data_IF_108140316465
#
_entry.id   IF_108140316465
#
_cell.length_a   1.000
_cell.length_b   1.000
_cell.length_c   1.000
_cell.angle_alpha   90.00
_cell.angle_beta   90.00
_cell.angle_gamma   90.00
#
_symmetry.space_group_name_H-M   'P 1'
#
loop_
_entity.id
_entity.type
_entity.pdbx_description
1 polymer ?
#
# COMPACT_ATOMS: atom_id res chain seq x y z
N UNK A 1 38.92 18.98 1.79
CA UNK A 1 39.19 17.66 1.03
C UNK A 1 38.07 17.09 0.15
N UNK A 2 38.65 16.44 -0.81
CA UNK A 2 37.47 16.49 -2.05
C UNK A 2 36.42 15.15 -1.71
N UNK A 3 35.24 15.23 -2.07
CA UNK A 3 34.34 14.34 -1.38
C UNK A 3 34.22 13.27 -1.79
N UNK A 4 34.87 13.01 -3.21
CA UNK A 4 35.06 12.04 -3.80
C UNK A 4 36.03 10.80 -2.91
N UNK A 5 37.40 11.59 -2.61
CA UNK A 5 38.30 11.24 -1.88
C UNK A 5 37.81 10.51 -0.68
N UNK A 6 37.01 11.04 -0.27
CA UNK A 6 36.39 10.74 1.11
C UNK A 6 35.21 9.16 1.34
N UNK A 7 34.35 9.03 -0.02
CA UNK A 7 33.50 8.32 -0.24
C UNK A 7 34.27 7.10 -0.46
N UNK A 8 35.52 7.28 -0.95
CA UNK A 8 36.26 6.14 -1.77
C UNK A 8 36.74 5.26 -0.13
N UNK A 9 37.14 6.16 0.69
CA UNK A 9 38.00 5.59 2.08
C UNK A 9 37.08 5.08 3.27
N UNK A 10 36.08 5.57 2.47
CA UNK A 10 34.66 4.61 3.59
C UNK A 10 34.05 3.55 2.91
N UNK A 11 34.01 3.69 1.79
CA UNK A 11 33.81 2.34 1.33
C UNK A 11 35.25 1.36 1.66
N UNK A 12 36.25 1.50 0.52
CA UNK A 12 37.20 0.65 0.70
C UNK A 12 37.38 0.02 2.34
N UNK A 13 37.10 0.81 3.83
CA UNK A 13 37.40 0.01 4.61
C UNK A 13 36.07 -1.19 5.00
N UNK A 14 34.90 -0.72 4.41
CA UNK A 14 33.63 -2.15 4.10
C UNK A 14 34.05 -2.78 3.52
N UNK A 15 34.47 -2.29 2.20
CA UNK A 15 34.69 -3.86 1.35
C UNK A 15 36.44 -4.64 1.66
N UNK A 16 37.30 -4.08 2.30
CA UNK A 16 38.76 -4.91 2.86
C UNK A 16 38.51 -5.51 4.02
N UNK A 17 38.07 -4.60 4.81
CA UNK A 17 38.17 -4.52 6.39
C UNK A 17 36.85 -5.09 7.28
N UNK A 18 35.37 -5.08 6.08
CA UNK A 18 34.26 -5.09 7.03
C UNK A 18 33.88 -4.24 8.40
N UNK A 19 34.84 -3.11 8.11
CA UNK A 19 34.51 -2.47 9.62
C UNK A 19 33.95 -0.64 9.25
N UNK A 20 32.89 -0.60 9.69
CA UNK A 20 32.17 0.75 9.64
C UNK A 20 32.71 1.67 10.48
N UNK A 21 32.69 2.83 9.89
CA UNK A 21 32.96 4.36 10.46
C UNK A 21 31.88 4.56 11.85
N UNK A 22 31.87 5.12 13.03
CA UNK A 22 30.70 5.72 13.32
C UNK A 22 30.74 7.12 13.71
N UNK A 23 32.00 7.90 13.41
CA UNK A 23 32.26 9.36 13.95
C UNK A 23 32.99 9.63 12.30
N UNK A 24 32.90 11.09 11.80
CA UNK A 24 33.80 11.85 11.01
C UNK A 24 33.87 12.96 11.51
N UNK A 25 35.73 12.90 11.55
CA UNK A 25 36.17 14.03 12.07
C UNK A 25 36.86 14.52 10.92
N UNK A 26 36.35 16.28 10.35
CA UNK A 26 36.81 16.41 9.60
C UNK A 26 37.30 18.28 9.81
N UNK A 27 38.01 19.05 9.44
CA UNK A 27 38.09 20.40 9.21
C UNK A 27 37.26 20.99 9.55
N UNK A 28 36.61 21.29 9.34
CA UNK A 28 34.80 22.05 9.12
C UNK A 28 34.70 22.57 7.80
N UNK A 29 35.17 21.74 6.51
CA UNK A 29 34.74 21.57 5.11
C UNK A 29 33.34 20.54 5.40
N UNK A 30 32.29 21.09 4.71
CA UNK A 30 30.64 20.49 5.34
C UNK A 30 30.68 19.37 4.31
N UNK A 31 31.39 19.45 2.69
CA UNK A 31 31.31 18.74 1.75
C UNK A 31 31.44 17.75 1.83
N UNK A 32 32.22 17.28 2.65
CA UNK A 32 32.89 15.82 2.72
C UNK A 32 32.17 15.09 3.93
N UNK A 33 31.32 15.67 4.53
CA UNK A 33 30.22 15.01 5.63
C UNK A 33 29.43 14.76 4.95
N UNK A 34 28.42 15.83 3.66
CA UNK A 34 27.66 15.63 3.44
C UNK A 34 27.21 14.48 2.42
N UNK A 35 28.50 14.16 1.92
CA UNK A 35 28.18 12.73 1.06
C UNK A 35 28.85 11.08 1.91
N UNK A 36 29.39 11.20 2.81
CA UNK A 36 29.73 10.07 4.12
C UNK A 36 28.49 10.10 4.93
N UNK A 37 27.16 11.18 5.35
CA UNK A 37 26.50 10.72 6.77
C UNK A 37 25.65 9.53 6.39
N UNK A 38 25.52 9.48 5.39
CA UNK A 38 24.24 8.00 4.42
C UNK A 38 24.93 6.94 4.42
N UNK A 39 26.15 7.07 4.08
CA UNK A 39 26.97 5.47 3.10
C UNK A 39 26.73 4.20 3.37
N UNK A 40 26.65 3.96 5.39
CA UNK A 40 26.06 2.90 5.61
C UNK A 40 24.76 2.42 5.90
N UNK A 41 24.02 3.63 5.06
CA UNK A 41 22.66 3.06 5.00
C UNK A 41 22.01 4.01 6.95
N UNK A 42 20.98 4.65 6.86
CA UNK A 42 20.38 4.84 8.24
C UNK A 42 20.27 3.81 9.40
N UNK A 43 21.27 2.58 9.37
CA UNK A 43 21.12 1.16 10.36
C UNK A 43 21.36 2.45 11.69
N UNK A 44 20.72 2.50 12.34
CA UNK A 44 20.85 2.79 13.72
C UNK A 44 19.86 4.28 13.64
N UNK A 45 19.42 5.18 12.78
CA UNK A 45 18.62 6.17 13.01
C UNK A 45 17.02 5.89 12.79
N UNK A 46 16.63 6.89 13.64
CA UNK A 46 14.73 6.38 13.21
C UNK A 46 14.75 6.42 12.35
N UNK A 47 13.67 6.13 11.62
CA UNK A 47 12.96 6.57 10.11
C UNK A 47 11.88 6.93 10.55
N UNK A 48 11.70 7.92 9.54
CA UNK A 48 10.37 8.86 10.25
C UNK A 48 8.89 7.79 10.02
N UNK A 49 9.08 7.15 8.89
CA UNK A 49 7.68 5.96 9.25
C UNK A 49 7.76 4.80 10.55
N UNK A 50 9.07 4.70 11.02
CA UNK A 50 9.14 4.35 12.59
C UNK A 50 8.56 5.26 13.74
N UNK A 51 9.23 6.57 13.73
CA UNK A 51 8.74 7.49 14.73
C UNK A 51 6.97 7.76 14.49
N UNK A 52 6.43 7.74 13.25
CA UNK A 52 4.81 7.55 13.16
C UNK A 52 4.50 6.46 13.85
N UNK A 53 5.12 5.44 13.39
CA UNK A 53 4.36 4.06 14.25
C UNK A 53 4.15 3.84 15.85
N UNK A 54 5.46 4.65 15.99
CA UNK A 54 5.86 5.02 18.14
C UNK A 54 5.27 5.95 18.33
N UNK A 55 4.35 7.20 17.88
CA UNK A 55 3.73 7.96 17.94
C UNK A 55 2.34 7.30 18.06
N UNK A 56 1.62 6.29 16.89
CA UNK A 56 0.48 5.80 17.22
C UNK A 56 0.36 4.58 18.19
N UNK A 57 1.06 4.26 18.42
CA UNK A 57 1.37 3.28 19.96
C UNK A 57 1.05 4.13 21.02
N UNK A 58 2.24 5.58 21.30
CA UNK A 58 1.76 5.65 22.37
C UNK A 58 0.65 6.51 22.53
N UNK A 59 -0.31 7.08 21.88
CA UNK A 59 -0.99 7.47 20.95
C UNK A 59 -2.46 6.43 22.12
N UNK A 60 -2.57 5.44 21.38
CA UNK A 60 -3.85 4.01 21.71
C UNK A 60 -3.53 3.96 23.58
N UNK A 61 -1.78 3.72 24.04
CA UNK A 61 -1.70 3.79 25.30
C UNK A 61 -2.10 4.87 26.21
N UNK A 62 -2.51 6.02 25.26
CA UNK A 62 -2.55 7.16 26.27
C UNK A 62 -4.64 7.12 26.27
N UNK A 63 -4.49 6.91 25.00
CA UNK A 63 -6.30 6.49 25.28
C UNK A 63 -6.85 5.72 25.54
N UNK A 64 -6.23 4.68 25.80
CA UNK A 64 -6.95 3.37 26.63
C UNK A 64 -6.53 3.68 28.20
N UNK A 65 -5.87 4.91 28.72
CA UNK A 65 -5.86 4.41 29.79
C UNK A 65 -6.04 6.14 30.69
N UNK A 66 -6.82 6.67 29.88
CA UNK A 66 -7.66 8.36 30.12
C UNK A 66 -7.52 8.43 31.95
N UNK A 67 -7.74 7.33 32.82
CA UNK A 67 -7.95 7.47 34.09
C UNK A 67 -7.31 6.98 35.41
N UNK A 68 -6.32 6.22 34.19
CA UNK A 68 -5.26 5.57 35.20
C UNK A 68 -3.88 5.68 35.04
N UNK A 69 -3.58 6.87 35.73
CA UNK A 69 -1.87 7.68 35.71
C UNK A 69 -0.79 5.83 35.43
N UNK A 70 -0.93 5.00 36.49
CA UNK A 70 -0.20 4.08 36.43
C UNK A 70 0.00 2.85 35.50
N UNK A 71 -1.32 2.89 34.68
CA UNK A 71 -1.89 1.78 33.86
C UNK A 71 -1.04 2.39 32.25
N UNK A 72 -1.28 3.84 32.11
CA UNK A 72 -1.07 4.67 31.08
C UNK A 72 0.83 4.17 31.13
N UNK A 73 1.45 4.90 32.55
CA UNK A 73 2.76 4.61 32.44
C UNK A 73 3.81 3.34 32.10
N UNK A 74 2.85 2.42 32.64
CA UNK A 74 3.04 0.96 32.22
C UNK A 74 2.96 0.65 31.18
N UNK A 75 1.83 1.27 29.99
CA UNK A 75 1.48 0.83 28.81
C UNK A 75 2.83 1.71 27.74
N UNK A 76 3.13 2.67 28.20
CA UNK A 76 4.37 3.10 27.22
C UNK A 76 5.28 3.11 27.52
N UNK A 77 6.16 2.46 28.76
CA UNK A 77 7.23 1.43 28.79
C UNK A 77 6.98 0.22 28.50
N UNK A 78 5.91 -0.49 28.67
CA UNK A 78 5.95 -1.38 27.29
C UNK A 78 6.17 -1.05 25.63
N UNK A 79 5.28 -0.18 25.02
CA UNK A 79 5.44 -0.02 24.03
C UNK A 79 6.81 0.48 23.57
N UNK A 80 7.58 1.34 24.28
CA UNK A 80 9.06 1.99 24.16
C UNK A 80 10.10 0.59 24.09
N UNK A 81 9.53 -0.68 25.20
CA UNK A 81 10.29 -1.44 25.59
C UNK A 81 10.70 -2.88 24.17
N UNK A 82 9.30 -2.92 23.80
CA UNK A 82 8.63 -3.53 22.59
C UNK A 82 9.76 -2.78 21.32
N UNK A 83 9.37 -1.97 21.31
CA UNK A 83 10.25 -1.00 20.12
C UNK A 83 11.80 -0.78 20.15
N UNK A 84 12.10 -1.16 21.66
CA UNK A 84 13.63 -1.04 21.55
C UNK A 84 14.40 -2.51 20.92
N UNK A 85 13.18 -3.48 21.36
CA UNK A 85 13.52 -4.80 21.19
C UNK A 85 13.76 -5.35 19.69
N UNK A 86 12.42 -4.25 18.68
CA UNK A 86 12.61 -4.59 17.42
C UNK A 86 14.22 -3.99 16.83
N UNK A 87 14.98 -3.22 17.49
CA UNK A 87 16.10 -3.19 16.94
C UNK A 87 17.75 -3.62 17.45
N UNK A 88 17.20 -4.17 18.75
CA UNK A 88 18.26 -5.34 19.29
C UNK A 88 18.23 -7.04 19.16
N UNK A 89 19.26 -7.67 19.28
CA UNK A 89 19.33 -8.89 18.41
C UNK A 89 18.75 -9.80 19.70
N UNK A 90 18.01 -10.72 19.38
CA UNK A 90 16.29 -11.90 19.72
C UNK A 90 16.57 -11.98 21.13
N UNK A 91 17.42 -12.26 21.60
CA UNK A 91 18.57 -12.89 23.43
C UNK A 91 17.97 -12.54 24.56
N UNK A 92 17.76 -10.80 24.66
CA UNK A 92 17.54 -10.58 25.99
C UNK A 92 16.36 -10.22 25.58
N UNK A 93 15.33 -10.63 24.70
CA UNK A 93 13.81 -10.08 24.79
C UNK A 93 12.93 -11.22 25.06
N UNK A 94 13.58 -12.61 25.65
CA UNK A 94 12.26 -13.53 26.33
C UNK A 94 12.31 -13.45 27.53
N UNK A 95 12.99 -12.81 28.09
CA UNK A 95 13.54 -13.14 29.51
C UNK A 95 12.89 -11.60 30.35
N UNK A 96 12.98 -10.67 29.29
CA UNK A 96 12.29 -8.82 29.58
C UNK A 96 10.87 -9.41 29.21
N UNK A 97 10.22 -9.94 28.53
CA UNK A 97 8.82 -10.19 28.30
C UNK A 97 8.27 -11.23 29.04
N UNK A 98 8.64 -12.14 29.74
CA UNK A 98 7.78 -13.09 30.57
C UNK A 98 8.00 -12.40 32.04
N UNK A 99 8.86 -11.41 32.09
CA UNK A 99 8.44 -10.83 33.65
C UNK A 99 7.39 -9.33 33.19
N UNK A 100 7.20 -9.11 31.83
CA UNK A 100 5.88 -8.22 31.78
C UNK A 100 4.51 -8.49 31.36
N UNK A 101 4.30 -9.80 30.71
CA UNK A 101 3.46 -10.44 30.35
C UNK A 101 2.79 -10.94 31.45
N UNK A 102 3.66 -11.31 33.09
CA UNK A 102 2.90 -11.76 34.03
C UNK A 102 1.63 -10.75 34.60
N UNK A 103 1.78 -8.89 34.31
CA UNK A 103 0.89 -8.14 34.65
C UNK A 103 -0.32 -7.66 33.62
N UNK A 104 -1.58 -8.68 33.54
CA UNK A 104 -2.83 -8.33 33.21
C UNK A 104 -2.74 -7.04 31.86
N UNK A 105 -2.03 -7.53 30.68
CA UNK A 105 -2.18 -6.48 29.65
C UNK A 105 -3.00 -6.70 28.41
N UNK A 106 -3.89 -5.48 28.17
CA UNK A 106 -5.21 -5.93 26.99
C UNK A 106 -5.19 -7.41 25.77
N UNK A 107 -5.64 -7.97 25.78
CA UNK A 107 -5.61 -9.28 24.38
C UNK A 107 -4.95 -8.83 23.43
N UNK A 108 -5.05 -7.44 22.46
CA UNK A 108 -4.13 -7.05 21.57
C UNK A 108 -2.72 -7.21 21.47
N UNK A 109 -2.12 -6.66 22.82
CA UNK A 109 -0.89 -6.73 23.16
C UNK A 109 -0.03 -8.27 23.52
N UNK A 110 -1.03 -9.11 24.20
CA UNK A 110 -0.78 -10.56 23.68
C UNK A 110 -0.31 -11.17 22.24
N UNK A 111 -1.69 -10.30 21.72
CA UNK A 111 -1.70 -11.19 20.47
C UNK A 111 -0.23 -10.46 19.40
N UNK A 112 -0.16 -9.04 19.53
CA UNK A 112 1.11 -8.38 18.76
C UNK A 112 2.70 -9.06 19.93
N UNK A 113 2.63 -9.90 20.87
CA UNK A 113 3.53 -10.29 21.23
C UNK A 113 3.91 -12.03 20.74
N UNK A 114 3.12 -12.57 20.37
CA UNK A 114 2.86 -13.81 19.98
C UNK A 114 3.26 -13.74 18.61
N UNK A 115 2.63 -12.94 17.80
CA UNK A 115 3.19 -12.49 16.41
C UNK A 115 4.43 -12.02 15.92
N UNK A 116 5.20 -11.49 17.41
CA UNK A 116 6.32 -11.03 17.38
C UNK A 116 7.29 -12.15 17.03
N UNK A 117 6.94 -13.04 18.07
CA UNK A 117 7.77 -14.37 18.37
C UNK A 117 7.88 -15.30 16.87
N UNK A 118 6.59 -14.96 16.32
CA UNK A 118 6.64 -16.06 14.95
C UNK A 118 7.40 -15.52 13.84
N UNK A 119 6.84 -14.07 13.78
CA UNK A 119 7.32 -13.50 12.13
C UNK A 119 8.10 -12.34 12.07
N UNK A 120 9.07 -12.03 13.48
CA UNK A 120 9.67 -11.01 13.83
C UNK A 120 9.47 -9.68 13.04
N UNK A 121 7.97 -8.95 12.60
CA UNK A 121 7.47 -8.28 11.67
C UNK A 121 6.19 -8.08 12.92
N UNK A 122 6.00 -6.81 12.86
CA UNK A 122 4.61 -6.56 13.38
C UNK A 122 3.72 -5.27 12.39
N UNK A 123 3.94 -6.08 10.75
CA UNK A 123 2.79 -5.29 9.76
C UNK A 123 1.22 -5.20 10.45
N UNK A 124 0.71 -4.26 10.16
CA UNK A 124 -0.63 -4.22 10.05
C UNK A 124 -0.95 -5.61 9.21
N UNK A 125 -1.84 -6.81 9.47
CA UNK A 125 -2.35 -7.60 8.63
C UNK A 125 -3.29 -6.41 7.65
N UNK A 126 -3.26 -6.73 6.18
CA UNK A 126 -3.96 -6.51 5.48
C UNK A 126 -4.88 -7.45 6.12
N UNK A 127 -6.35 -6.21 6.19
CA UNK A 127 -7.54 -6.96 6.62
C UNK A 127 -7.68 -6.40 5.50
N UNK A 128 -8.03 -8.22 4.64
CA UNK A 128 -8.81 -8.36 3.46
C UNK A 128 -10.11 -8.35 4.78
N UNK A 129 -10.77 -7.38 4.24
CA UNK A 129 -11.96 -7.43 5.18
C UNK A 129 -12.62 -8.67 5.16
N UNK A 130 -13.97 -9.26 5.70
CA UNK A 130 -14.67 -10.01 5.96
C UNK A 130 -14.67 -10.27 3.93
N UNK A 131 -14.62 -11.62 3.74
CA UNK A 131 -14.61 -12.33 2.59
C UNK A 131 -15.49 -11.42 1.63
N UNK A 132 -15.33 -10.19 0.77
CA UNK A 132 -16.99 -9.42 0.44
C UNK A 132 -17.93 -10.61 -0.05
N UNK A 133 -18.62 -10.02 0.23
CA UNK A 133 -20.60 -10.99 0.20
C UNK A 133 -20.00 -11.32 -1.19
N UNK A 134 -20.15 -12.85 -1.21
CA UNK A 134 -20.05 -14.21 -2.01
C UNK A 134 -20.27 -13.11 -3.43
N UNK A 135 -18.81 -12.99 -4.39
CA UNK A 135 -19.07 -12.16 -5.39
C UNK A 135 -20.33 -12.89 -6.17
N UNK A 136 -21.42 -11.92 -6.85
CA UNK A 136 -22.56 -12.57 -7.33
C UNK A 136 -22.35 -13.15 -8.93
N UNK A 137 -21.41 -12.56 -9.02
CA UNK A 137 -20.76 -13.48 -10.70
C UNK A 137 -19.68 -13.19 -10.58
N UNK A 138 -19.34 -15.27 -11.43
CA UNK A 138 -18.29 -15.55 -11.66
C UNK A 138 -17.35 -14.88 -12.58
N UNK A 139 -16.12 -15.61 -12.36
CA UNK A 139 -15.15 -14.41 -13.65
C UNK A 139 -15.24 -14.71 -15.08
N UNK A 140 -16.25 -15.36 -15.64
CA UNK A 140 -16.46 -15.47 -17.02
C UNK A 140 -17.69 -14.55 -17.16
N UNK A 141 -18.83 -14.65 -16.26
CA UNK A 141 -19.97 -14.17 -16.16
C UNK A 141 -19.23 -12.17 -16.68
N UNK A 142 -18.61 -11.85 -15.29
CA UNK A 142 -17.64 -11.02 -15.81
C UNK A 142 -16.48 -10.42 -17.25
N UNK A 143 -16.60 -11.43 -17.64
CA UNK A 143 -15.78 -11.66 -19.29
C UNK A 143 -16.80 -11.22 -20.07
N UNK A 144 -18.34 -11.89 -19.82
CA UNK A 144 -19.47 -11.92 -21.03
C UNK A 144 -19.78 -10.76 -20.88
N UNK A 145 -20.08 -10.22 -19.57
CA UNK A 145 -20.35 -8.53 -19.45
C UNK A 145 -19.92 -7.58 -20.33
N UNK A 146 -18.55 -7.81 -19.91
CA UNK A 146 -17.83 -6.77 -20.76
C UNK A 146 -17.62 -6.63 -22.40
N UNK A 147 -17.38 -8.50 -22.68
CA UNK A 147 -17.30 -8.43 -24.05
C UNK A 147 -19.05 -7.82 -24.55
N UNK A 148 -20.12 -8.12 -24.14
CA UNK A 148 -21.02 -7.79 -24.61
C UNK A 148 -21.57 -6.35 -24.68
N UNK A 149 -21.42 -5.65 -23.30
CA UNK A 149 -21.21 -4.50 -22.93
C UNK A 149 -20.13 -3.24 -24.32
N UNK A 150 -19.06 -4.09 -24.50
CA UNK A 150 -18.11 -3.53 -25.49
C UNK A 150 -18.69 -3.66 -27.43
N UNK A 151 -19.93 -4.98 -27.82
CA UNK A 151 -19.97 -4.61 -29.13
C UNK A 151 -21.32 -4.03 -29.14
N UNK A 152 -22.17 -3.62 -27.37
CA UNK A 152 -23.30 -3.29 -27.96
C UNK A 152 -23.49 -2.06 -26.96
N UNK A 153 -22.57 -0.80 -27.51
CA UNK A 153 -22.03 0.12 -26.48
C UNK A 153 -23.43 1.28 -26.26
N UNK A 154 -24.83 0.34 -26.73
CA UNK A 154 -25.83 1.75 -26.62
C UNK A 154 -26.84 0.69 -25.82
N UNK A 155 -26.78 -0.62 -24.91
CA UNK A 155 -27.38 -1.12 -24.21
C UNK A 155 -27.38 -0.60 -23.26
N UNK A 156 -28.62 -0.91 -22.15
CA UNK A 156 -29.23 -0.21 -20.87
C UNK A 156 -28.09 -1.26 -20.08
N UNK A 157 -28.33 -1.14 -18.88
CA UNK A 157 -28.14 -2.24 -17.56
C UNK A 157 -29.72 -2.98 -17.40
N UNK A 158 -30.53 -2.48 -17.60
CA UNK A 158 -31.86 -3.50 -17.94
C UNK A 158 -31.33 -4.10 -18.95
N UNK A 159 -31.17 -4.11 -20.22
CA UNK A 159 -30.93 -5.06 -21.16
C UNK A 159 -29.45 -5.75 -20.95
N UNK A 160 -28.70 -5.10 -20.43
CA UNK A 160 -27.71 -6.15 -20.06
C UNK A 160 -27.90 -7.44 -19.30
N UNK A 161 -28.61 -6.59 -18.29
CA UNK A 161 -29.66 -8.06 -16.67
C UNK A 161 -30.26 -8.78 -17.99
N UNK A 162 -31.11 -8.58 -18.49
CA UNK A 162 -31.96 -9.49 -19.66
C UNK A 162 -30.97 -10.50 -20.47
N UNK A 163 -30.25 -9.97 -21.50
CA UNK A 163 -29.26 -11.05 -21.37
C UNK A 163 -28.35 -12.07 -20.33
N UNK A 164 -28.27 -11.52 -18.99
CA UNK A 164 -27.67 -12.28 -18.29
C UNK A 164 -28.63 -13.32 -17.93
N UNK A 165 -30.15 -13.19 -17.83
CA UNK A 165 -30.91 -13.83 -17.82
C UNK A 165 -31.34 -14.84 -18.69
N UNK A 166 -31.00 -14.97 -20.12
CA UNK A 166 -31.50 -15.80 -21.36
C UNK A 166 -30.19 -16.62 -21.13
N UNK A 167 -28.85 -16.45 -20.61
CA UNK A 167 -27.56 -16.94 -20.41
C UNK A 167 -27.47 -18.04 -19.18
N UNK A 168 -27.52 -17.39 -18.30
CA UNK A 168 -26.77 -18.24 -17.17
C UNK A 168 -28.29 -18.37 -16.37
N UNK A 169 -29.38 -18.34 -16.48
CA UNK A 169 -30.27 -18.79 -15.40
C UNK A 169 -30.47 -17.66 -14.30
N UNK A 170 -29.43 -17.11 -14.07
CA UNK A 170 -29.25 -16.11 -12.98
C UNK A 170 -29.78 -14.44 -13.16
N UNK A 171 -30.65 -14.19 -12.02
CA UNK A 171 -31.20 -12.73 -12.75
C UNK A 171 -30.26 -11.82 -11.43
N UNK A 172 -29.10 -11.31 -12.36
CA UNK A 172 -28.49 -10.01 -11.89
C UNK A 172 -29.18 -8.91 -11.72
N UNK A 173 -29.60 -7.92 -10.34
CA UNK A 173 -29.98 -6.59 -9.85
C UNK A 173 -29.34 -5.65 -11.13
N UNK A 174 -29.74 -4.96 -11.16
CA UNK A 174 -28.99 -3.69 -12.07
C UNK A 174 -27.86 -2.85 -11.42
N UNK A 175 -28.16 -2.91 -10.07
CA UNK A 175 -26.91 -2.21 -9.00
C UNK A 175 -26.26 -3.11 -9.40
N UNK A 176 -25.84 -4.57 -9.41
CA UNK A 176 -24.77 -5.91 -9.55
C UNK A 176 -24.32 -4.81 -10.81
N UNK A 177 -24.68 -5.25 -12.14
CA UNK A 177 -24.35 -4.93 -13.61
C UNK A 177 -23.34 -3.11 -13.34
N UNK A 178 -24.27 -2.35 -13.14
CA UNK A 178 -23.46 -1.15 -12.67
C UNK A 178 -22.49 -1.17 -12.06
N UNK A 179 -22.30 -2.23 -10.49
CA UNK A 179 -21.03 -1.93 -10.25
C UNK A 179 -19.84 -3.17 -10.83
N UNK A 180 -20.19 -4.05 -11.43
CA UNK A 180 -19.47 -4.72 -11.90
C UNK A 180 -18.97 -4.24 -13.79
N UNK A 181 -19.62 -3.06 -14.30
CA UNK A 181 -19.20 -2.67 -15.32
C UNK A 181 -18.22 -1.07 -14.46
N UNK A 182 -18.47 -1.09 -13.91
CA UNK A 182 -17.32 0.37 -13.25
C UNK A 182 -16.39 -0.24 -12.73
N UNK A 183 -16.24 -1.90 -11.97
CA UNK A 183 -14.81 -2.23 -11.51
C UNK A 183 -14.35 -3.21 -12.65
N UNK A 184 -14.92 -2.92 -13.92
CA UNK A 184 -14.25 -3.38 -15.27
C UNK A 184 -13.36 -1.73 -15.84
N UNK A 185 -14.25 -0.52 -15.67
CA UNK A 185 -13.54 0.36 -16.11
C UNK A 185 -14.72 0.97 -17.22
N UNK A 186 -15.88 0.07 -17.66
CA UNK A 186 -17.06 0.74 -18.53
C UNK A 186 -17.68 1.89 -17.87
N UNK A 187 -18.07 2.86 -18.95
CA UNK A 187 -19.01 3.98 -18.26
C UNK A 187 -19.66 4.11 -19.66
N UNK A 188 -20.97 5.24 -19.46
CA UNK A 188 -21.97 5.52 -20.09
C UNK A 188 -20.86 6.89 -20.44
N UNK A 189 -20.97 7.26 -22.27
CA UNK A 189 -20.34 7.66 -22.98
C UNK A 189 -21.61 9.14 -23.82
N UNK A 190 -21.61 10.07 -23.39
CA UNK A 190 -22.55 11.24 -24.42
C UNK A 190 -22.52 10.54 -25.77
N UNK A 191 -23.13 10.37 -26.69
CA UNK A 191 -23.57 10.62 -27.98
C UNK A 191 -22.60 11.62 -28.12
N UNK A 192 -22.40 11.75 -29.55
CA UNK A 192 -21.62 12.80 -30.36
C UNK A 192 -23.11 12.99 -31.13
N UNK A 193 -23.97 14.66 -31.12
CA UNK A 193 -24.95 14.75 -32.31
C UNK A 193 -24.09 15.58 -33.84
N UNK A 194 -24.53 14.61 -34.30
CA UNK A 194 -23.69 15.33 -35.76
C UNK A 194 -24.76 15.00 -36.74
N UNK A 195 -25.08 15.88 -37.76
CA UNK A 195 -25.75 15.73 -38.79
C UNK A 195 -25.53 14.36 -39.78
N UNK A 196 -26.55 13.96 -40.27
CA UNK A 196 -26.32 12.59 -40.85
C UNK A 196 -25.47 12.70 -42.22
N UNK A 197 -24.44 12.28 -42.66
CA UNK A 197 -24.18 12.50 -43.12
C UNK A 197 -24.82 11.18 -44.87
N UNK A 198 -25.01 11.21 -45.87
CA UNK A 198 -25.40 10.25 -46.54
C UNK A 198 -24.32 9.76 -47.05
N UNK A 199 -24.55 8.74 -47.80
CA UNK A 199 -23.04 8.02 -48.83
C UNK A 199 -22.88 8.65 -49.99
N UNK A 200 -23.74 9.62 -50.67
CA UNK A 200 -23.11 10.62 -51.92
C UNK A 200 -21.82 11.78 -51.06
N UNK A 201 -22.66 12.15 -49.85
CA UNK A 201 -21.71 13.08 -49.20
C UNK A 201 -20.48 12.65 -48.45
N UNK A 202 -20.11 11.48 -48.45
CA UNK A 202 -18.79 10.89 -48.04
C UNK A 202 -18.04 10.40 -48.94
N UNK A 203 -19.08 9.71 -50.00
CA UNK A 203 -17.96 9.25 -50.70
C UNK A 203 -17.22 10.71 -51.59
N UNK A 204 -18.35 11.97 -51.99
CA UNK A 204 -17.32 13.19 -52.45
C UNK A 204 -16.31 13.66 -51.62
N UNK A 205 -16.66 13.66 -50.04
CA UNK A 205 -15.21 14.06 -49.30
C UNK A 205 -14.21 13.56 -48.79
N UNK A 206 -14.41 11.69 -49.35
CA UNK A 206 -13.23 11.00 -49.60
C UNK A 206 -12.31 11.26 -50.70
N UNK A 207 -13.55 11.11 -51.84
CA UNK A 207 -12.72 11.84 -53.60
C UNK A 207 -11.49 12.57 -52.90
N UNK A 208 -12.40 13.88 -52.43
CA UNK A 208 -11.79 15.26 -52.23
C UNK A 208 -10.50 15.31 -52.01
N UNK A 209 -10.31 14.38 -50.16
CA UNK A 209 -9.31 14.34 -49.15
C UNK A 209 -8.36 13.77 -50.02
N UNK A 210 -8.38 12.43 -50.65
CA UNK A 210 -7.63 11.98 -52.08
C UNK A 210 -7.03 12.44 -52.85
N UNK A 211 -7.12 13.42 -53.59
CA UNK A 211 -7.15 14.20 -54.79
C UNK A 211 -6.32 15.56 -54.16
N UNK A 212 -6.18 16.08 -52.54
CA UNK A 212 -5.82 17.17 -51.91
C UNK A 212 -5.00 16.49 -50.90
N UNK A 213 -4.38 15.38 -50.93
CA UNK A 213 -3.81 15.17 -49.76
C UNK A 213 -2.79 15.43 -50.28
N UNK A 214 -1.43 15.91 -50.05
CA UNK A 214 -0.21 16.62 -49.94
C UNK A 214 0.67 14.91 -49.50
#
# INVERSE_FOLDING_TARGET
>A
MEPLGVYHIFERSVEMRKLEYVSFFGDGDSKGYASVKDIYGGRGKLTDAFIDKLQNYNDIAIRDNVNNLQGMQRAVIAAFSIVALMQNSKCMANALLDRIVGANVNKPYQRALLTLKDDGNVSKRCITGHPSPSRDTTRNEDRYSAVTAKRNRRNTASDQSSHFFSGTTTTLSIKTVYTLLRNIGIYARRSFKYVPLTATHCRRKLTWNREHSL
#
